data_IF_575517000221
#
_entry.id   IF_575517000221
#
_cell.length_a   1.000
_cell.length_b   1.000
_cell.length_c   1.000
_cell.angle_alpha   90.00
_cell.angle_beta   90.00
_cell.angle_gamma   90.00
#
_symmetry.space_group_name_H-M   'P 1'
#
loop_
_entity.id
_entity.type
_entity.pdbx_description
1 polymer ?
#
# COMPACT_ATOMS: atom_id res chain seq x y z
N UNK A 1 -0.82 4.97 3.98
CA UNK A 1 -1.10 5.41 5.63
C UNK A 1 -0.33 4.22 6.51
N UNK A 2 0.63 4.68 7.21
CA UNK A 2 1.89 4.60 8.17
C UNK A 2 0.98 3.60 9.60
N UNK A 3 0.14 4.56 10.10
CA UNK A 3 -0.73 3.69 11.24
C UNK A 3 -2.09 3.78 11.05
N UNK A 4 -2.89 2.95 11.63
CA UNK A 4 -4.01 2.86 11.85
C UNK A 4 -4.17 2.55 13.40
N UNK A 5 -4.88 3.71 14.43
CA UNK A 5 -4.93 3.12 15.16
C UNK A 5 -6.75 3.10 15.78
N UNK A 6 -7.12 2.07 16.84
CA UNK A 6 -8.08 2.39 17.43
C UNK A 6 -7.98 2.32 18.92
N UNK A 7 -9.28 2.93 19.63
CA UNK A 7 -8.79 2.85 21.17
C UNK A 7 -7.29 3.16 21.44
N UNK A 8 -6.19 3.37 21.01
CA UNK A 8 -5.14 3.86 21.27
C UNK A 8 -4.52 2.45 21.02
N UNK A 9 -4.97 1.70 20.38
CA UNK A 9 -4.20 0.32 20.01
C UNK A 9 -3.89 0.42 18.76
N UNK A 10 -2.36 0.34 17.99
CA UNK A 10 -1.99 0.60 16.68
C UNK A 10 -2.32 -1.24 16.15
N UNK A 11 -3.44 -0.96 14.85
CA UNK A 11 -3.72 -2.14 14.54
C UNK A 11 -2.75 -2.66 12.81
N UNK A 12 -1.61 -1.88 12.71
CA UNK A 12 -0.69 -1.88 11.74
C UNK A 12 0.69 -2.89 12.03
N UNK A 13 0.45 -3.74 11.03
CA UNK A 13 2.32 -4.24 10.99
C UNK A 13 3.18 -2.99 10.92
N UNK A 14 4.12 -2.72 11.74
CA UNK A 14 5.48 -1.72 11.57
C UNK A 14 6.83 -2.78 11.31
N UNK A 15 7.17 -2.47 10.25
CA UNK A 15 8.76 -3.06 9.26
C UNK A 15 9.70 -2.77 10.42
N UNK A 16 11.05 -3.34 10.82
CA UNK A 16 11.90 -3.12 11.07
C UNK A 16 12.56 -1.89 10.85
N UNK A 17 12.68 -1.83 9.52
CA UNK A 17 12.84 -0.66 8.64
C UNK A 17 12.77 0.81 9.04
N UNK A 18 11.61 1.05 9.88
CA UNK A 18 11.14 2.43 10.24
C UNK A 18 10.18 3.07 9.45
N UNK A 19 10.72 4.38 9.65
CA UNK A 19 10.48 5.20 8.60
C UNK A 19 11.72 5.72 8.26
N UNK A 20 11.87 5.75 6.98
CA UNK A 20 12.61 5.94 6.03
C UNK A 20 12.38 7.02 5.13
N UNK A 21 13.16 8.25 4.96
CA UNK A 21 13.12 9.63 4.13
C UNK A 21 13.03 9.28 2.43
N UNK A 22 12.33 9.57 1.73
CA UNK A 22 12.31 9.31 0.48
C UNK A 22 13.63 9.67 -0.30
N UNK A 23 14.53 10.30 -0.12
CA UNK A 23 16.09 10.58 0.17
C UNK A 23 16.96 9.07 -0.33
N UNK A 24 16.40 8.36 0.59
CA UNK A 24 17.28 7.30 1.17
C UNK A 24 16.63 6.34 0.00
N UNK A 25 15.49 6.33 -0.71
CA UNK A 25 15.32 5.41 -1.50
C UNK A 25 15.72 4.90 -2.47
N UNK A 26 15.61 3.28 -2.77
CA UNK A 26 16.68 2.78 -3.70
C UNK A 26 15.59 1.88 -4.75
N UNK A 27 15.95 2.86 -5.66
CA UNK A 27 15.14 2.23 -7.05
C UNK A 27 15.24 1.13 -7.93
N UNK A 28 16.41 -0.14 -7.62
CA UNK A 28 16.93 -0.55 -7.87
C UNK A 28 17.08 -2.13 -7.67
N UNK A 29 16.21 -3.23 -8.23
CA UNK A 29 16.04 -4.66 -8.00
C UNK A 29 14.90 -4.51 -6.72
N UNK A 30 15.56 -5.67 -5.78
CA UNK A 30 14.28 -5.63 -4.61
C UNK A 30 15.04 -4.52 -3.48
N UNK A 31 15.40 -3.80 -3.69
CA UNK A 31 16.14 -2.90 -2.57
C UNK A 31 15.05 -1.85 -2.30
N UNK A 32 14.18 -1.84 -2.48
CA UNK A 32 12.85 -1.60 -1.92
C UNK A 32 12.15 -2.10 -0.39
N UNK A 33 12.51 -3.03 -0.24
CA UNK A 33 12.83 -4.03 0.91
C UNK A 33 13.06 -2.75 1.99
N UNK A 34 14.09 -2.07 1.60
CA UNK A 34 15.07 -1.49 2.46
C UNK A 34 13.90 -0.12 3.18
N UNK A 35 13.31 -0.04 2.46
CA UNK A 35 12.68 1.43 2.83
C UNK A 35 10.91 0.99 2.80
N UNK A 36 10.71 -0.26 3.39
CA UNK A 36 9.51 -0.51 2.96
C UNK A 36 9.12 -0.94 4.46
N UNK A 37 8.04 0.55 5.35
CA UNK A 37 7.58 0.85 5.97
C UNK A 37 6.89 -0.38 6.84
N UNK A 38 5.97 -0.79 5.63
CA UNK A 38 4.69 -1.65 6.24
C UNK A 38 3.57 -0.32 6.10
N UNK A 39 3.26 -0.49 7.54
CA UNK A 39 2.48 0.22 7.93
C UNK A 39 1.02 -0.18 8.22
N UNK A 40 -0.41 0.48 7.49
CA UNK A 40 -1.65 0.16 7.79
C UNK A 40 -2.05 -0.09 5.94
N UNK A 41 -1.34 0.61 4.99
CA UNK A 41 -1.32 0.62 3.32
C UNK A 41 0.05 1.07 2.64
N UNK A 42 0.63 0.44 2.51
CA UNK A 42 1.51 0.26 1.08
C UNK A 42 0.67 0.79 0.26
N UNK A 43 0.85 2.09 -0.90
CA UNK A 43 0.29 1.75 -2.04
C UNK A 43 1.85 1.27 -2.94
N UNK A 44 1.67 0.64 -3.87
CA UNK A 44 2.44 -0.16 -4.61
C UNK A 44 1.92 0.24 -5.83
N UNK A 45 3.23 0.64 -7.20
CA UNK A 45 2.85 1.14 -8.33
C UNK A 45 3.23 2.52 -8.27
N UNK A 46 3.05 3.26 -9.87
CA UNK A 46 2.21 3.17 -10.49
C UNK A 46 2.90 2.42 -11.96
N UNK A 47 4.10 2.20 -11.61
CA UNK A 47 4.93 1.81 -12.79
C UNK A 47 4.78 0.44 -12.95
N UNK A 48 5.24 -0.36 -11.88
CA UNK A 48 4.92 -1.63 -11.68
C UNK A 48 4.50 -2.28 -10.13
N UNK A 49 3.80 -3.84 -10.22
CA UNK A 49 3.62 -4.18 -9.46
C UNK A 49 4.15 -5.66 -9.14
N UNK A 50 4.79 -6.12 -8.00
CA UNK A 50 5.36 -7.14 -8.15
C UNK A 50 6.91 -7.32 -8.39
N UNK A 51 7.09 -8.61 -8.31
CA UNK A 51 9.03 -9.07 -8.34
C UNK A 51 9.60 -7.89 -9.36
N UNK A 52 10.50 -7.42 -9.35
CA UNK A 52 12.04 -6.68 -10.44
C UNK A 52 11.71 -7.11 -11.60
N UNK A 53 11.30 -6.28 -12.47
CA UNK A 53 11.88 -6.87 -13.66
C UNK A 53 12.14 -5.84 -15.09
N UNK A 54 12.40 -5.88 -16.58
CA UNK A 54 12.40 -4.98 -17.53
C UNK A 54 11.17 -4.94 -18.19
N UNK A 55 10.74 -3.80 -18.25
CA UNK A 55 9.84 -3.55 -19.64
C UNK A 55 10.46 -2.58 -20.56
N UNK A 56 9.99 -2.92 -21.49
CA UNK A 56 10.39 -2.16 -23.08
C UNK A 56 11.92 -1.15 -22.56
N UNK A 57 12.69 -1.99 -22.01
CA UNK A 57 13.88 -1.45 -22.23
C UNK A 57 14.30 -1.19 -20.81
N UNK A 58 13.49 -0.73 -19.41
CA UNK A 58 13.18 0.38 -18.63
C UNK A 58 13.11 -1.28 -17.42
N UNK A 59 13.86 -0.42 -16.38
CA UNK A 59 14.68 -1.17 -15.33
C UNK A 59 13.42 -1.17 -14.07
N UNK A 60 12.61 -2.04 -13.67
CA UNK A 60 11.44 -1.46 -12.94
C UNK A 60 11.41 -2.03 -11.66
N UNK A 61 11.57 -1.18 -10.41
CA UNK A 61 12.26 -2.15 -9.40
C UNK A 61 10.86 -2.94 -8.68
N UNK A 62 10.97 -3.62 -7.58
CA UNK A 62 10.20 -4.12 -6.46
C UNK A 62 9.19 -3.28 -6.28
N UNK A 63 7.99 -3.34 -6.73
CA UNK A 63 6.30 -2.71 -6.00
C UNK A 63 6.43 -0.98 -6.83
N UNK A 64 7.08 -0.66 -8.06
CA UNK A 64 7.62 0.45 -8.16
C UNK A 64 8.23 1.42 -7.20
N UNK A 65 7.49 2.75 -7.75
CA UNK A 65 7.88 3.49 -6.73
C UNK A 65 7.41 4.67 -6.20
N UNK A 66 5.75 4.58 -5.79
CA UNK A 66 5.25 5.26 -5.47
C UNK A 66 5.10 5.21 -3.96
N UNK A 67 5.64 4.37 -3.42
CA UNK A 67 5.29 4.10 -1.62
C UNK A 67 6.53 5.34 -1.30
N UNK A 68 7.67 5.50 -2.40
CA UNK A 68 8.48 6.24 -1.46
C UNK A 68 8.44 7.57 -2.22
N UNK A 69 7.81 7.85 -2.80
CA UNK A 69 7.62 9.54 -4.00
C UNK A 69 7.10 10.30 -3.14
N UNK A 70 7.34 11.51 -2.36
CA UNK A 70 6.46 12.25 -1.91
C UNK A 70 5.44 13.03 -1.81
N UNK A 71 4.49 13.33 -1.18
CA UNK A 71 2.98 13.69 -1.89
C UNK A 71 3.28 15.27 -1.42
N UNK A 72 2.90 15.96 -2.70
CA UNK A 72 3.14 17.40 -3.26
C UNK A 72 2.18 18.32 -3.12
N UNK A 73 1.17 18.13 -2.92
CA UNK A 73 0.02 18.31 -2.04
C UNK A 73 -1.13 17.65 -0.81
N UNK A 74 -1.30 18.40 0.02
CA UNK A 74 -1.85 17.65 1.00
C UNK A 74 -3.02 18.95 2.06
N UNK A 75 -4.07 18.81 1.94
CA UNK A 75 -5.35 19.65 2.13
C UNK A 75 -6.21 18.59 2.92
N UNK A 76 -6.67 18.91 4.22
CA UNK A 76 -7.66 18.61 4.96
C UNK A 76 -8.78 19.92 5.04
N UNK A 77 -9.86 19.25 5.39
CA UNK A 77 -11.18 19.82 6.21
C UNK A 77 -11.73 18.98 7.02
N UNK A 78 -12.52 19.81 8.20
CA UNK A 78 -14.11 19.09 8.20
C UNK A 78 -15.25 19.63 7.86
N UNK A 79 -15.74 18.65 7.62
CA UNK A 79 -17.30 19.26 6.72
C UNK A 79 -18.42 18.36 6.64
N UNK A 80 -19.53 19.21 6.84
CA UNK A 80 -21.14 17.44 6.95
C UNK A 80 -20.72 16.54 7.83
N UNK A 81 -19.97 17.19 9.35
CA UNK A 81 -19.84 16.00 10.06
C UNK A 81 -18.53 14.26 9.61
N UNK A 82 -18.03 14.67 8.69
CA UNK A 82 -16.69 14.21 8.40
C UNK A 82 -15.36 14.83 8.29
N UNK A 83 -14.36 14.54 8.30
CA UNK A 83 -13.04 14.68 8.29
C UNK A 83 -12.26 14.38 6.82
N UNK A 84 -12.11 14.89 6.03
CA UNK A 84 -11.49 14.54 4.45
C UNK A 84 -10.02 15.35 4.44
N UNK A 85 -9.61 14.03 3.80
CA UNK A 85 -7.79 14.70 3.59
C UNK A 85 -7.88 14.25 2.23
N UNK A 86 -7.29 15.34 1.44
CA UNK A 86 -6.66 14.94 -0.13
C UNK A 86 -5.57 14.95 -0.35
N UNK A 87 -5.00 14.71 -0.94
CA UNK A 87 -3.29 14.22 -1.81
C UNK A 87 -3.10 14.45 -2.96
N UNK A 88 -2.13 14.63 -3.18
CA UNK A 88 -1.38 14.52 -4.74
C UNK A 88 -0.50 13.98 -4.24
N UNK A 89 0.09 12.79 -5.46
CA UNK A 89 1.62 12.25 -5.81
C UNK A 89 1.67 12.01 -7.07
N UNK A 90 2.84 12.80 -7.44
CA UNK A 90 3.33 12.84 -8.84
C UNK A 90 4.29 11.46 -9.54
N UNK A 91 3.94 10.78 -10.01
CA UNK A 91 4.89 10.20 -10.67
C UNK A 91 5.14 10.37 -12.23
N UNK A 92 6.08 11.51 -12.28
CA UNK A 92 6.34 12.27 -13.64
C UNK A 92 7.56 12.47 -13.86
N UNK A 93 7.98 12.44 -14.88
CA UNK A 93 9.21 12.29 -15.50
C UNK A 93 9.17 13.52 -16.61
N UNK A 94 9.82 14.18 -17.42
CA UNK A 94 10.30 15.27 -17.72
C UNK A 94 10.24 14.60 -19.19
N UNK A 95 10.64 13.55 -20.25
CA UNK A 95 10.24 12.98 -20.95
C UNK A 95 9.83 12.22 -20.99
N UNK A 96 8.97 11.11 -19.77
CA UNK A 96 8.65 10.03 -19.76
C UNK A 96 7.33 10.03 -19.29
N UNK A 97 6.92 9.01 -18.10
CA UNK A 97 5.31 8.96 -18.19
C UNK A 97 4.88 10.12 -17.03
N UNK A 98 3.78 10.57 -17.11
CA UNK A 98 3.01 11.92 -16.32
C UNK A 98 1.90 11.07 -15.70
N UNK A 99 1.97 10.38 -14.53
CA UNK A 99 0.97 9.83 -13.82
C UNK A 99 0.59 10.58 -12.44
N UNK A 100 -0.65 11.02 -11.90
CA UNK A 100 -0.81 11.59 -10.80
C UNK A 100 -1.63 10.72 -10.00
N UNK A 101 -1.31 10.52 -8.81
CA UNK A 101 -2.49 9.86 -7.88
C UNK A 101 -3.14 10.82 -6.68
N UNK A 102 -4.53 11.01 -6.91
CA UNK A 102 -5.01 12.05 -6.36
C UNK A 102 -5.81 10.67 -5.41
N UNK A 103 -5.66 10.97 -4.26
CA UNK A 103 -6.03 9.71 -2.77
C UNK A 103 -7.07 11.11 -1.87
N UNK A 104 -8.33 10.87 -1.64
CA UNK A 104 -9.38 11.13 -0.83
C UNK A 104 -9.32 10.35 0.64
N UNK A 105 -9.46 10.92 1.46
CA UNK A 105 -9.82 9.94 2.53
C UNK A 105 -10.91 10.80 3.43
N UNK A 106 -11.76 9.81 3.69
CA UNK A 106 -12.83 10.20 4.49
C UNK A 106 -13.25 9.94 5.99
N UNK A 107 -13.08 10.26 6.88
CA UNK A 107 -13.45 9.70 8.50
C UNK A 107 -15.19 10.32 8.92
N UNK A 108 -16.27 9.74 8.86
CA UNK A 108 -17.20 9.87 9.48
C UNK A 108 -17.01 10.00 10.92
N UNK A 109 -16.96 11.22 11.31
CA UNK A 109 -17.04 11.16 13.36
C UNK A 109 -17.86 10.77 13.82
N UNK A 110 -19.07 10.21 13.54
CA UNK A 110 -20.04 9.34 14.30
C UNK A 110 -19.89 8.18 14.57
N UNK A 111 -18.92 7.41 13.59
CA UNK A 111 -18.70 5.74 13.30
C UNK A 111 -17.58 5.54 13.27
N UNK A 112 -17.29 4.11 13.45
CA UNK A 112 -15.75 3.70 13.46
C UNK A 112 -15.30 2.97 12.14
N UNK A 113 -15.39 3.62 10.54
CA UNK A 113 -15.09 3.47 9.83
C UNK A 113 -14.38 4.57 9.00
N UNK A 114 -13.83 4.11 7.94
CA UNK A 114 -13.58 5.63 7.08
C UNK A 114 -13.25 4.64 5.63
N UNK A 115 -12.94 5.66 4.38
CA UNK A 115 -12.92 4.85 3.20
C UNK A 115 -11.93 6.05 2.76
N UNK A 116 -11.29 5.40 1.40
CA UNK A 116 -10.21 5.93 0.82
C UNK A 116 -10.84 6.04 -0.85
N UNK A 117 -10.24 6.54 -1.46
CA UNK A 117 -10.76 6.57 -2.62
C UNK A 117 -9.59 7.11 -3.66
N UNK A 118 -9.17 6.48 -4.75
CA UNK A 118 -7.80 7.23 -5.26
C UNK A 118 -8.36 7.48 -6.88
N UNK A 119 -7.95 8.33 -7.57
CA UNK A 119 -7.97 8.39 -8.92
C UNK A 119 -6.55 9.25 -9.62
N UNK A 120 -6.38 8.32 -10.66
CA UNK A 120 -5.01 8.17 -11.58
C UNK A 120 -5.31 9.39 -12.37
N UNK A 121 -4.46 10.00 -12.66
CA UNK A 121 -4.64 11.20 -14.12
C UNK A 121 -3.29 10.92 -14.70
N UNK A 122 -3.34 10.38 -15.97
CA UNK A 122 -2.45 10.51 -16.74
C UNK A 122 -2.79 11.60 -17.63
N UNK A 123 -1.84 12.91 -17.34
CA UNK A 123 -1.39 14.27 -17.68
C UNK A 123 -0.72 14.45 -18.93
N UNK A 124 0.06 13.36 -19.42
CA UNK A 124 0.67 13.45 -20.58
C UNK A 124 0.51 13.16 -21.89
N UNK A 125 1.01 13.23 -22.95
CA UNK A 125 0.46 13.12 -24.53
C UNK A 125 0.09 11.62 -25.06
N UNK A 126 0.59 10.71 -24.36
CA UNK A 126 0.49 9.41 -24.63
C UNK A 126 -0.39 8.55 -23.64
N UNK A 127 -0.72 7.41 -24.06
CA UNK A 127 -1.13 6.08 -23.05
C UNK A 127 0.07 5.68 -22.23
N UNK A 128 -0.35 5.77 -21.09
CA UNK A 128 0.65 4.71 -20.06
C UNK A 128 -0.58 3.75 -19.86
N UNK A 129 0.43 2.73 -19.30
CA UNK A 129 -0.18 1.48 -18.79
C UNK A 129 0.27 2.20 -17.36
N UNK A 130 -0.63 1.55 -16.40
CA UNK A 130 0.11 1.60 -15.17
C UNK A 130 -0.53 0.46 -13.98
N UNK A 131 0.26 0.01 -12.60
CA UNK A 131 -0.68 -1.14 -12.03
C UNK A 131 -0.74 -0.52 -10.44
N UNK A 132 -1.43 -0.99 -10.22
CA UNK A 132 -2.30 -0.32 -8.72
C UNK A 132 -2.39 -2.20 -7.84
N UNK A 133 -1.15 -1.67 -6.40
CA UNK A 133 -1.73 -2.57 -5.24
C UNK A 133 -1.93 -1.84 -4.15
N UNK A 134 -2.54 -2.45 -3.14
CA UNK A 134 -2.92 -1.85 -2.17
C UNK A 134 -2.45 -2.71 -1.14
N UNK A 135 -1.23 -2.67 -0.87
CA UNK A 135 -0.06 -3.65 0.51
C UNK A 135 -0.59 -3.22 1.70
N UNK A 136 -1.87 -4.28 2.13
CA UNK A 136 -2.24 -4.12 3.66
C UNK A 136 -1.49 -5.11 3.90
N UNK A 137 -1.36 -4.07 5.47
CA UNK A 137 -0.59 -5.00 6.76
C UNK A 137 -0.66 -4.20 8.01
N UNK A 138 -2.07 -5.70 7.90
CA UNK A 138 -2.38 -5.90 9.41
C UNK A 138 -1.30 -6.65 10.82
N UNK A 139 -1.75 -6.24 11.87
CA UNK A 139 -0.48 -6.47 12.53
C UNK A 139 -1.32 -7.10 14.25
N UNK A 140 -0.43 -7.62 15.06
CA UNK A 140 -1.24 -7.22 16.35
C UNK A 140 -1.48 -6.17 17.26
N UNK A 141 -2.61 -6.32 17.45
CA UNK A 141 -3.42 -7.07 18.30
C UNK A 141 -4.62 -7.32 17.14
N UNK A 142 -4.74 -6.38 15.89
CA UNK A 142 -5.83 -7.15 14.73
C UNK A 142 -6.14 -8.36 14.63
N UNK A 143 -4.96 -9.15 14.24
CA UNK A 143 -4.41 -10.24 13.75
C UNK A 143 -3.67 -10.94 14.73
N UNK A 144 -4.44 -12.41 15.52
CA UNK A 144 -4.44 -12.89 16.09
C UNK A 144 -4.74 -14.76 16.12
N UNK A 145 -4.39 -15.29 16.96
CA UNK A 145 -5.21 -17.02 17.10
C UNK A 145 -6.84 -16.94 16.41
N UNK A 146 -7.51 -15.95 16.72
CA UNK A 146 -9.05 -15.68 17.04
C UNK A 146 -9.51 -15.27 15.61
N UNK A 147 -8.28 -14.78 14.57
CA UNK A 147 -8.48 -13.80 13.76
C UNK A 147 -8.98 -14.97 12.86
N UNK A 148 -9.66 -14.50 11.54
CA UNK A 148 -10.31 -14.88 10.60
C UNK A 148 -10.37 -14.10 9.45
N UNK A 149 -9.45 -14.70 8.14
CA UNK A 149 -9.98 -13.76 6.94
C UNK A 149 -11.27 -14.61 5.94
N UNK A 150 -12.09 -13.82 5.32
CA UNK A 150 -13.20 -14.07 4.77
C UNK A 150 -13.14 -13.46 3.62
N UNK A 151 -13.00 -13.69 2.60
CA UNK A 151 -13.04 -13.48 1.00
C UNK A 151 -14.26 -14.31 0.74
N UNK A 152 -14.66 -13.15 -0.56
CA UNK A 152 -15.98 -13.73 -1.59
C UNK A 152 -15.29 -14.18 -2.22
N UNK A 153 -15.09 -15.39 -2.08
CA UNK A 153 -14.49 -16.23 -3.44
C UNK A 153 -15.12 -17.67 -3.53
N UNK A 154 -15.14 -18.30 -4.49
CA UNK A 154 -15.17 -19.26 -4.44
C UNK A 154 -14.15 -20.65 -4.52
N UNK A 155 -13.48 -20.14 -5.24
CA UNK A 155 -12.12 -21.18 -4.85
C UNK A 155 -10.73 -20.39 -4.56
N UNK A 156 -10.00 -20.65 -3.96
CA UNK A 156 -8.71 -20.07 -3.34
C UNK A 156 -7.53 -21.21 -3.41
N UNK A 157 -6.23 -20.44 -4.28
CA UNK A 157 -5.45 -21.34 -4.93
C UNK A 157 -3.90 -21.16 -4.39
N UNK A 158 -3.21 -21.80 -4.23
CA UNK A 158 -1.83 -21.47 -3.80
C UNK A 158 -0.65 -20.75 -4.65
N UNK A 159 -0.10 -19.97 -4.61
CA UNK A 159 0.82 -19.14 -5.39
C UNK A 159 1.70 -19.84 -5.59
N UNK A 160 2.37 -20.75 -4.59
CA UNK A 160 3.80 -21.41 -5.02
C UNK A 160 3.19 -23.07 -3.50
N UNK A 161 4.35 -23.38 -3.98
CA UNK A 161 4.50 -24.40 -3.15
C UNK A 161 4.50 -24.16 -1.61
N UNK A 162 5.27 -23.05 -0.78
CA UNK A 162 5.21 -23.05 -0.27
C UNK A 162 3.80 -22.46 0.69
N UNK A 163 2.71 -21.65 0.01
CA UNK A 163 1.72 -21.80 0.09
C UNK A 163 0.44 -22.59 0.01
N UNK A 164 0.94 -23.62 -0.31
CA UNK A 164 0.53 -24.88 -0.61
C UNK A 164 0.31 -25.67 0.34
N UNK A 165 1.32 -25.51 1.14
CA UNK A 165 1.83 -26.57 2.64
C UNK A 165 0.33 -25.97 4.06
N UNK A 166 -0.01 -24.29 4.01
CA UNK A 166 -0.91 -23.83 4.10
C UNK A 166 -2.05 -23.89 3.79
N UNK A 167 -2.51 -24.44 2.62
CA UNK A 167 -3.78 -24.16 2.18
C UNK A 167 -5.05 -24.70 2.52
N UNK A 168 -5.21 -25.40 3.70
CA UNK A 168 -5.63 -26.23 4.44
C UNK A 168 -6.51 -25.02 5.70
N UNK A 169 -5.46 -24.39 5.90
CA UNK A 169 -6.02 -23.36 7.43
C UNK A 169 -5.71 -21.83 7.04
N UNK A 170 -5.88 -21.42 5.32
CA UNK A 170 -5.49 -20.48 5.02
C UNK A 170 -6.30 -19.16 5.72
N UNK A 171 -7.16 -19.47 6.09
CA UNK A 171 -8.51 -18.23 6.82
C UNK A 171 -8.35 -18.56 7.94
N UNK A 172 -7.52 -18.87 8.43
CA UNK A 172 -6.60 -18.82 9.90
C UNK A 172 -5.62 -18.07 10.05
N UNK A 173 -5.66 -17.40 10.96
CA UNK A 173 -4.19 -16.60 11.60
C UNK A 173 -3.58 -17.80 12.79
N UNK A 174 -1.98 -17.70 12.77
CA UNK A 174 -1.22 -18.44 14.21
C UNK A 174 -1.13 -17.44 15.09
N UNK A 175 -1.03 -18.14 16.46
CA UNK A 175 -0.74 -17.14 17.19
C UNK A 175 0.45 -16.57 17.54
N UNK A 176 0.77 -14.70 17.74
CA UNK A 176 1.40 -13.88 17.82
C UNK A 176 3.24 -14.86 18.07
N UNK A 177 4.08 -14.76 17.43
CA UNK A 177 5.58 -15.50 18.14
C UNK A 177 5.87 -14.07 18.87
N UNK A 178 7.36 -14.34 19.86
CA UNK A 178 7.99 -13.17 19.99
C UNK A 178 9.12 -13.12 19.31
N UNK A 179 9.13 -12.09 18.18
CA UNK A 179 10.41 -11.96 17.42
C UNK A 179 11.66 -11.61 18.75
#
# INVERSE_FOLDING_TARGET
IARLRYRGLNLSYFSPCGYVAPAFYEGTGTNWLKSFTAGFLTTCGLQSVGNPCTDAGEQLPLHGSIANTPTDQAAWEEAHGQLVLRTRTLDETIFGRKLRLWRTLEFPLDRNEFTFSDVIENTGDKEEPFELLYHMNMGYPLLDEDSVVRIASSEVVPRNAHAAAALADWPRMQAPTSG
#
